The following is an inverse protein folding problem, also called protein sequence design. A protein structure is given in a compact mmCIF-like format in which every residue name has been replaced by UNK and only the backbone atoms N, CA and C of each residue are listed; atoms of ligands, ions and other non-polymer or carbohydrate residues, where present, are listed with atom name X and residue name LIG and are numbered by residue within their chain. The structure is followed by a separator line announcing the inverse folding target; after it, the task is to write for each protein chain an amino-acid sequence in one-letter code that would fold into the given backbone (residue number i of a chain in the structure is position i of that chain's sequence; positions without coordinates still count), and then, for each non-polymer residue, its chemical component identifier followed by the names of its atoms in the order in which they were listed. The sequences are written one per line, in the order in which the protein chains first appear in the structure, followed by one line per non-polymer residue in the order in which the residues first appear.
data_IF_274689925455
#
_entry.id   IF_274689925455
#
_cell.length_a   1.000
_cell.length_b   1.000
_cell.length_c   1.000
_cell.angle_alpha   90.00
_cell.angle_beta   90.00
_cell.angle_gamma   90.00
#
_symmetry.space_group_name_H-M   'P 1'
#
loop_
_entity.id
_entity.type
_entity.pdbx_description
1 polymer ?
#
# COMPACT_ATOMS: atom_id res chain seq x y z
N UNK A 1 0.07 -23.62 -23.88
CA UNK A 1 0.68 -22.39 -23.53
C UNK A 1 1.70 -23.16 -22.65
N UNK A 2 3.20 -22.33 -22.74
CA UNK A 2 4.34 -22.62 -22.75
C UNK A 2 4.97 -22.09 -20.80
N UNK A 3 5.74 -23.18 -20.47
CA UNK A 3 5.87 -22.99 -18.85
C UNK A 3 6.21 -22.20 -18.44
N UNK A 4 5.87 -21.33 -17.17
CA UNK A 4 6.26 -20.10 -16.34
C UNK A 4 7.98 -20.23 -15.99
N UNK A 5 8.35 -19.42 -15.98
CA UNK A 5 9.61 -18.98 -15.80
C UNK A 5 9.85 -18.59 -14.21
N UNK A 6 10.45 -19.85 -13.06
CA UNK A 6 11.37 -19.48 -11.83
C UNK A 6 10.91 -17.91 -11.40
N UNK A 7 11.27 -17.16 -11.59
CA UNK A 7 11.47 -15.61 -11.23
C UNK A 7 9.62 -14.89 -11.51
N UNK A 8 9.15 -14.86 -12.47
CA UNK A 8 7.59 -14.40 -12.56
C UNK A 8 7.19 -15.53 -11.34
N UNK A 9 6.62 -16.42 -11.23
CA UNK A 9 6.19 -17.47 -10.01
C UNK A 9 6.07 -16.51 -8.11
N UNK A 10 7.79 -16.86 -8.07
CA UNK A 10 8.07 -15.73 -7.15
C UNK A 10 8.02 -14.50 -6.59
N UNK A 11 8.38 -13.39 -8.04
CA UNK A 11 7.37 -12.34 -7.94
C UNK A 11 6.17 -11.83 -7.51
N UNK A 12 5.36 -12.82 -8.05
CA UNK A 12 4.04 -12.97 -8.11
C UNK A 12 3.89 -13.42 -6.99
N UNK A 13 4.29 -14.31 -5.95
CA UNK A 13 3.83 -14.31 -4.55
C UNK A 13 4.22 -13.50 -3.67
N UNK A 14 5.21 -12.56 -3.81
CA UNK A 14 5.81 -11.81 -3.35
C UNK A 14 4.56 -11.00 -3.45
N UNK A 15 4.13 -10.38 -4.61
CA UNK A 15 3.18 -9.29 -4.65
C UNK A 15 2.24 -9.28 -3.50
N UNK A 16 1.43 -10.98 -3.73
CA UNK A 16 -0.08 -11.46 -3.42
C UNK A 16 0.87 -11.27 -1.82
N UNK A 17 1.43 -11.53 -1.11
CA UNK A 17 1.97 -11.66 0.39
C UNK A 17 2.11 -10.07 0.72
N UNK A 18 2.67 -9.13 -0.46
CA UNK A 18 2.81 -7.67 -0.45
C UNK A 18 1.65 -6.65 0.01
N UNK A 19 0.14 -7.21 -1.04
CA UNK A 19 -0.36 -6.50 -0.95
C UNK A 19 -1.54 -6.82 0.13
N UNK A 20 -1.71 -7.98 0.33
CA UNK A 20 -2.39 -8.49 1.81
C UNK A 20 -1.77 -7.36 2.94
N UNK A 21 -0.32 -7.34 3.21
CA UNK A 21 0.26 -7.00 4.41
C UNK A 21 -0.51 -5.72 4.20
N UNK A 22 -0.13 -4.81 3.26
CA UNK A 22 -1.02 -3.93 3.27
C UNK A 22 -2.52 -3.56 3.35
N UNK A 23 -3.01 -4.26 2.99
CA UNK A 23 -4.39 -4.54 3.05
C UNK A 23 -5.18 -4.40 4.71
N UNK A 24 -4.16 -5.46 5.15
CA UNK A 24 -4.03 -5.36 6.76
C UNK A 24 -3.52 -4.45 7.62
N UNK A 25 -2.61 -3.58 7.15
CA UNK A 25 -1.77 -2.42 7.07
C UNK A 25 -2.80 -1.24 7.64
N UNK A 26 -3.20 -1.44 6.66
CA UNK A 26 -4.27 -0.07 6.01
C UNK A 26 -5.74 -0.14 7.21
N UNK A 27 -6.03 -1.04 7.49
CA UNK A 27 -7.25 -1.76 8.73
C UNK A 27 -6.40 -1.61 10.03
N UNK A 28 -5.17 -1.84 10.36
CA UNK A 28 -4.92 -1.31 11.44
C UNK A 28 -4.64 -0.20 11.76
N UNK A 29 -3.94 0.78 10.65
CA UNK A 29 -4.11 1.89 10.65
C UNK A 29 -5.18 3.05 11.10
N UNK A 30 -6.24 2.63 10.58
CA UNK A 30 -7.83 2.83 10.94
C UNK A 30 -7.63 2.93 12.53
N UNK A 31 -7.20 1.89 12.72
CA UNK A 31 -8.07 1.49 14.04
C UNK A 31 -7.07 2.47 15.64
N UNK A 32 -5.64 2.55 15.08
CA UNK A 32 -4.25 2.82 15.64
C UNK A 32 -5.03 4.26 16.77
N UNK A 33 -5.36 5.32 16.17
CA UNK A 33 -5.50 6.83 16.74
C UNK A 33 -7.32 6.90 17.41
N UNK A 34 -7.55 5.60 17.70
CA UNK A 34 -9.46 5.95 17.63
C UNK A 34 -10.10 7.32 19.08
N UNK A 35 -8.53 6.92 19.95
CA UNK A 35 -8.63 7.68 21.58
C UNK A 35 -8.56 9.15 20.92
N UNK A 36 -8.05 9.49 20.23
CA UNK A 36 -8.16 10.89 19.73
C UNK A 36 -9.90 11.49 19.27
N UNK A 37 -10.79 10.50 19.28
CA UNK A 37 -11.95 10.61 18.61
C UNK A 37 -12.88 11.75 19.56
N UNK A 38 -13.51 12.53 19.23
CA UNK A 38 -14.92 12.98 20.27
C UNK A 38 -14.14 13.89 20.97
N UNK A 39 -13.42 14.66 21.20
CA UNK A 39 -12.53 16.04 21.78
C UNK A 39 -13.35 16.88 21.22
N UNK A 40 -13.80 17.61 23.04
CA UNK A 40 -15.01 18.42 22.44
C UNK A 40 -14.34 20.06 23.35
N UNK A 41 -12.90 19.67 24.24
CA UNK A 41 -12.19 21.19 24.12
C UNK A 41 -11.67 22.09 23.42
N UNK A 42 -11.98 23.64 23.62
CA UNK A 42 -11.62 23.94 22.56
C UNK A 42 -10.16 24.06 22.07
N UNK A 43 -9.56 23.58 23.14
CA UNK A 43 -8.03 23.73 23.35
C UNK A 43 -7.80 22.41 22.60
N UNK A 44 -8.34 21.61 22.50
CA UNK A 44 -8.23 20.34 21.32
C UNK A 44 -8.90 20.15 20.02
N UNK A 45 -9.30 21.90 19.84
CA UNK A 45 -9.58 21.54 18.59
C UNK A 45 -9.03 20.98 17.30
N UNK A 46 -7.64 21.68 17.60
CA UNK A 46 -6.45 21.00 16.37
C UNK A 46 -6.57 19.46 16.60
N UNK A 47 -6.45 18.73 17.78
CA UNK A 47 -6.26 17.54 17.70
C UNK A 47 -7.60 16.35 16.97
N UNK A 48 -8.59 17.16 17.51
CA UNK A 48 -9.84 16.35 16.67
C UNK A 48 -10.05 17.42 15.04
N UNK A 49 -9.58 18.07 14.45
CA UNK A 49 -9.17 18.91 13.19
C UNK A 49 -8.55 17.65 12.98
N UNK A 50 -7.05 17.49 13.31
CA UNK A 50 -6.42 16.35 12.80
C UNK A 50 -6.82 14.96 12.50
N UNK A 51 -7.65 14.27 13.58
CA UNK A 51 -8.48 13.38 13.76
C UNK A 51 -9.03 12.99 12.26
N UNK A 52 -10.47 13.86 13.10
CA UNK A 52 -11.72 14.08 11.89
C UNK A 52 -11.01 14.02 10.54
N UNK A 53 -10.79 14.92 10.34
CA UNK A 53 -9.92 15.70 8.90
C UNK A 53 -9.09 15.01 8.03
N UNK A 54 -7.91 14.78 9.08
CA UNK A 54 -6.43 14.81 8.11
C UNK A 54 -6.22 13.00 7.95
N UNK A 55 -6.54 12.82 9.14
CA UNK A 55 -6.50 11.39 9.73
C UNK A 55 -7.26 10.34 8.88
N UNK A 56 -8.97 10.68 8.54
CA UNK A 56 -10.00 10.11 8.22
C UNK A 56 -9.88 10.23 6.92
N UNK A 57 -9.26 11.13 6.40
CA UNK A 57 -9.14 11.51 4.51
C UNK A 57 -8.10 10.76 4.21
N UNK A 58 -6.86 10.37 4.96
CA UNK A 58 -6.14 9.50 4.69
C UNK A 58 -6.22 8.09 4.70
N UNK A 59 -7.14 7.93 5.81
CA UNK A 59 -7.19 6.15 6.04
C UNK A 59 -7.94 6.20 4.73
N UNK A 60 -9.02 6.52 4.04
CA UNK A 60 -9.71 6.59 3.39
C UNK A 60 -8.95 6.52 2.12
N UNK A 61 -7.93 7.32 1.88
CA UNK A 61 -6.84 6.95 0.78
C UNK A 61 -6.25 5.58 0.67
N UNK A 62 -5.55 5.31 1.98
CA UNK A 62 -4.78 4.45 1.98
C UNK A 62 -5.92 3.27 2.10
N UNK A 63 -7.20 2.68 2.48
CA UNK A 63 -7.42 1.82 1.85
C UNK A 63 -8.23 1.45 0.33
N UNK A 64 -8.28 2.61 -0.33
CA UNK A 64 -8.57 2.50 -1.46
C UNK A 64 -7.94 2.07 -2.07
N UNK A 65 -6.35 2.26 -1.62
CA UNK A 65 -4.94 2.20 -2.38
C UNK A 65 -4.76 0.35 -2.39
N UNK A 66 -5.12 0.20 -0.97
CA UNK A 66 -4.79 -1.45 -0.49
C UNK A 66 -5.73 -2.26 -1.42
N UNK A 67 -7.06 -1.68 -1.61
CA UNK A 67 -8.15 -2.48 -2.43
C UNK A 67 -7.65 -2.52 -3.84
N UNK A 68 -6.96 -1.53 -4.33
CA UNK A 68 -6.07 -1.73 -5.63
C UNK A 68 -5.54 -3.26 -5.87
N UNK A 69 -4.40 -3.02 -4.67
CA UNK A 69 -3.65 -4.51 -4.24
C UNK A 69 -4.10 -5.35 -4.22
N UNK A 70 -5.48 -5.77 -3.73
CA UNK A 70 -6.03 -7.04 -3.61
C UNK A 70 -6.98 -7.02 -4.89
N UNK A 71 -7.64 -6.27 -5.82
CA UNK A 71 -7.56 -6.46 -7.09
C UNK A 71 -6.99 -7.29 -7.90
N UNK A 72 -5.34 -6.05 -7.90
CA UNK A 72 -4.20 -7.23 -8.34
C UNK A 72 -4.32 -8.67 -8.41
N UNK A 73 -4.47 -9.61 -6.86
CA UNK A 73 -4.70 -10.49 -6.81
C UNK A 73 -5.41 -11.12 -7.20
N UNK A 74 -6.71 -11.08 -7.35
CA UNK A 74 -7.56 -11.27 -8.56
C UNK A 74 -7.01 -11.23 -9.66
N UNK A 75 -6.57 -10.57 -10.50
CA UNK A 75 -5.96 -10.56 -11.78
C UNK A 75 -5.27 -11.47 -12.17
N UNK A 76 -4.11 -11.56 -11.00
CA UNK A 76 -2.88 -12.18 -10.86
C UNK A 76 -3.85 -14.05 -11.25
N UNK A 77 -4.37 -14.26 -10.41
CA UNK A 77 -5.44 -15.49 -10.55
C UNK A 77 -6.42 -15.35 -12.05
N UNK A 78 -6.91 -14.83 -12.47
CA UNK A 78 -7.79 -14.77 -13.36
C UNK A 78 -6.81 -14.53 -15.04
N UNK A 79 -5.44 -14.17 -15.25
CA UNK A 79 -4.44 -13.70 -15.87
C UNK A 79 -3.89 -15.15 -15.99
N UNK A 80 -3.66 -16.01 -15.14
CA UNK A 80 -3.15 -17.72 -15.23
C UNK A 80 -1.74 -16.59 -14.97
N UNK A 81 -1.27 -15.73 -14.28
CA UNK A 81 0.46 -15.12 -14.23
C UNK A 81 0.98 -16.03 -13.65
N UNK A 82 -0.03 -16.74 -12.55
CA UNK A 82 1.32 -17.87 -11.96
C UNK A 82 1.26 -19.16 -12.44
N UNK A 83 0.86 -19.40 -13.47
CA UNK A 83 1.27 -20.79 -14.26
C UNK A 83 1.36 -20.77 -15.94
N UNK A 84 1.22 -18.94 -16.48
CA UNK A 84 1.39 -19.16 -17.75
C UNK A 84 2.32 -17.22 -17.90
N UNK A 85 2.77 -17.49 -18.85
CA UNK A 85 3.86 -16.18 -19.63
C UNK A 85 2.55 -15.53 -20.37
N UNK A 86 2.60 -14.00 -19.51
CA UNK A 86 1.38 -13.11 -19.61
C UNK A 86 1.46 -13.55 -21.17
N UNK A 87 0.49 -13.10 -21.75
CA UNK A 87 0.15 -12.36 -23.02
C UNK A 87 0.33 -11.03 -23.49
N UNK A 88 0.07 -10.42 -24.25
CA UNK A 88 0.19 -8.65 -24.79
C UNK A 88 -0.95 -8.39 -23.72
N UNK A 89 -2.27 -8.93 -23.54
CA UNK A 89 -3.33 -8.03 -23.04
C UNK A 89 -2.84 -8.11 -21.12
N UNK A 90 -2.67 -9.27 -20.89
CA UNK A 90 -2.43 -9.55 -19.87
C UNK A 90 -1.04 -8.79 -19.27
N UNK A 91 -0.10 -8.88 -19.69
CA UNK A 91 1.20 -7.32 -19.69
C UNK A 91 0.88 -6.35 -19.71
N UNK A 92 -0.27 -5.92 -20.95
CA UNK A 92 -0.61 -4.17 -20.15
C UNK A 92 -1.40 -4.10 -19.30
N UNK A 93 -2.29 -5.07 -19.25
CA UNK A 93 -2.77 -5.02 -17.72
C UNK A 93 -2.12 -4.95 -16.05
N UNK A 94 -1.63 -5.86 -16.23
CA UNK A 94 -0.31 -5.91 -14.60
C UNK A 94 0.41 -4.62 -15.03
N UNK A 95 1.00 -4.13 -16.10
CA UNK A 95 1.84 -3.06 -15.53
C UNK A 95 1.00 -1.98 -15.61
N UNK A 96 0.14 -1.55 -16.29
CA UNK A 96 -1.00 -0.67 -15.58
C UNK A 96 -1.45 -0.98 -13.97
N UNK A 97 -1.65 -1.71 -13.69
CA UNK A 97 -1.69 -2.25 -12.20
C UNK A 97 -0.37 -1.80 -11.02
N UNK A 98 0.66 -2.14 -11.75
CA UNK A 98 1.53 -2.25 -10.77
C UNK A 98 2.29 -0.52 -10.83
N UNK A 99 2.16 0.49 -12.05
CA UNK A 99 2.19 1.55 -11.87
C UNK A 99 1.00 2.59 -10.89
N UNK A 100 -0.16 2.12 -10.64
CA UNK A 100 -1.52 2.37 -9.66
C UNK A 100 -0.77 2.11 -8.61
N UNK A 101 -0.39 1.10 -7.71
CA UNK A 101 0.31 0.45 -6.52
C UNK A 101 1.13 0.92 -6.71
N UNK A 102 2.51 1.47 -7.58
CA UNK A 102 3.62 2.10 -6.58
C UNK A 102 3.16 3.58 -6.64
N UNK A 103 2.24 4.23 -7.59
CA UNK A 103 1.91 5.67 -7.39
C UNK A 103 0.88 5.97 -6.09
N UNK A 104 0.04 5.02 -5.38
CA UNK A 104 -0.53 4.63 -4.62
C UNK A 104 0.33 4.76 -3.10
N UNK A 105 1.27 3.65 -3.82
CA UNK A 105 2.01 3.54 -2.56
C UNK A 105 3.54 4.85 -2.38
N UNK A 106 3.62 5.55 -3.22
CA UNK A 106 4.48 6.77 -3.16
C UNK A 106 3.75 7.76 -2.39
N UNK A 107 2.55 8.00 -2.81
CA UNK A 107 1.48 9.22 -2.21
C UNK A 107 1.23 8.71 -0.97
N UNK A 108 1.26 7.52 -0.56
CA UNK A 108 1.14 7.20 1.15
C UNK A 108 2.10 7.54 1.74
N UNK A 109 3.34 7.12 1.17
CA UNK A 109 4.76 7.54 1.56
C UNK A 109 4.67 9.10 2.19
N UNK A 110 4.63 10.01 0.95
CA UNK A 110 4.59 11.37 1.29
C UNK A 110 2.98 11.70 2.22
N UNK A 111 2.14 11.04 2.49
CA UNK A 111 1.02 11.95 3.42
C UNK A 111 1.80 11.39 4.57
N UNK A 112 2.00 9.96 4.96
CA UNK A 112 2.26 9.50 6.21
C UNK A 112 3.47 10.77 6.82
N UNK A 113 4.40 10.66 6.01
CA UNK A 113 5.69 12.01 6.35
C UNK A 113 5.21 13.29 6.27
N UNK A 114 4.12 13.25 6.28
CA UNK A 114 3.34 14.93 6.62
C UNK A 114 2.94 14.99 7.79
N UNK A 115 1.75 13.33 7.94
CA UNK A 115 0.97 13.60 8.82
C UNK A 115 1.84 13.64 9.79
N UNK A 116 2.83 12.51 9.80
CA UNK A 116 3.99 12.12 11.23
C UNK A 116 4.03 13.91 11.48
N UNK A 117 4.72 14.99 10.89
CA UNK A 117 5.09 15.57 10.98
C UNK A 117 4.28 16.70 11.78
N UNK A 118 2.79 16.72 11.26
CA UNK A 118 1.66 17.88 11.61
C UNK A 118 1.65 16.65 13.41
N UNK A 119 1.54 15.73 13.45
CA UNK A 119 1.45 15.37 14.08
C UNK A 119 1.73 15.18 15.79
N UNK A 120 3.31 15.41 15.53
CA UNK A 120 4.03 15.76 16.35
C UNK A 120 4.51 17.23 17.01
N UNK A 121 3.66 18.48 16.16
CA UNK A 121 3.59 19.92 15.98
C UNK A 121 2.65 19.83 17.31
N UNK A 122 1.40 19.35 17.43
CA UNK A 122 -0.11 19.37 18.44
C UNK A 122 0.65 19.67 19.62
N UNK A 123 -0.47 20.63 20.63
CA UNK A 123 -0.49 20.42 21.83
C UNK A 123 -1.07 19.57 22.34
N UNK A 124 -1.07 18.57 23.15
CA UNK A 124 -1.51 17.47 23.89
C UNK A 124 -1.77 17.65 25.30
N UNK A 125 -1.62 18.40 25.80
CA UNK A 125 -1.35 18.89 27.18
C UNK A 125 -2.53 18.76 27.89
N UNK A 126 -3.95 19.58 27.18
CA UNK A 126 -4.99 19.36 27.23
C UNK A 126 -5.78 18.13 27.22
N UNK A 127 -5.32 17.10 26.78
CA UNK A 127 -5.99 15.98 26.82
C UNK A 127 -6.30 15.29 28.20
N UNK A 128 -5.66 15.47 28.91
CA UNK A 128 -6.12 14.96 30.33
C UNK A 128 -7.66 15.53 31.05
N UNK A 129 -7.79 16.80 30.55
CA UNK A 129 -9.09 17.09 30.59
C UNK A 129 -10.18 16.47 30.12
N UNK A 130 -10.06 15.34 29.16
CA UNK A 130 -11.04 15.13 28.47
C UNK A 130 -10.68 13.28 29.06
N UNK A 131 -10.01 13.13 30.19
CA UNK A 131 -9.89 11.83 30.62
C UNK A 131 -8.93 10.57 29.88
N UNK A 132 -8.14 11.60 29.03
CA UNK A 132 -6.82 10.68 28.62
C UNK A 132 -5.62 11.45 29.29
N UNK A 133 -5.37 10.24 30.57
CA UNK A 133 -4.31 10.71 30.98
C UNK A 133 -3.19 10.08 30.60
N UNK A 134 -2.13 10.83 30.82
CA UNK A 134 -1.48 10.34 30.11
C UNK A 134 -0.38 9.64 28.54
N UNK A 135 -1.73 10.31 27.80
CA UNK A 135 -1.53 9.93 26.34
C UNK A 135 0.08 10.24 25.65
N UNK A 136 0.74 8.68 25.21
CA UNK A 136 1.97 8.57 24.47
C UNK A 136 1.67 8.67 22.83
N UNK A 137 2.89 9.78 22.62
CA UNK A 137 2.81 9.77 20.72
C UNK A 137 3.26 8.44 20.61
N UNK A 138 2.26 8.09 19.43
CA UNK A 138 2.55 6.93 18.98
C UNK A 138 3.00 6.73 17.34
N UNK A 139 4.15 6.82 16.86
CA UNK A 139 5.16 6.96 15.73
C UNK A 139 5.40 5.82 15.36
N UNK A 140 4.88 4.74 15.62
CA UNK A 140 5.57 3.47 15.19
C UNK A 140 4.49 3.06 13.91
N UNK A 141 3.48 3.28 14.17
CA UNK A 141 2.28 2.91 12.76
C UNK A 141 2.84 3.70 11.61
N UNK A 142 2.89 5.08 11.95
CA UNK A 142 3.72 6.16 10.52
C UNK A 142 4.73 5.31 9.97
N UNK A 143 6.13 4.86 11.02
CA UNK A 143 7.06 4.78 10.23
C UNK A 143 7.28 2.98 9.88
N UNK A 144 6.49 1.93 10.38
CA UNK A 144 6.06 1.20 9.62
C UNK A 144 5.17 1.19 8.38
N UNK A 145 4.88 2.20 8.46
CA UNK A 145 3.62 2.50 7.30
C UNK A 145 4.82 3.21 6.00
N UNK A 146 5.60 3.28 6.28
CA UNK A 146 6.63 4.11 4.94
C UNK A 146 7.09 2.85 4.63
N UNK A 147 7.91 1.90 5.36
CA UNK A 147 8.76 0.81 5.56
C UNK A 147 7.73 -0.48 4.23
N UNK A 148 6.46 -0.44 4.96
CA UNK A 148 5.45 -1.35 3.69
C UNK A 148 5.53 -0.81 2.70
N UNK A 149 5.23 0.91 2.73
CA UNK A 149 5.22 1.12 1.14
C UNK A 149 6.37 1.05 0.44
N UNK A 150 7.56 1.13 0.90
CA UNK A 150 8.55 1.65 0.05
C UNK A 150 8.71 -0.45 0.00
N UNK A 151 8.64 -1.20 0.53
CA UNK A 151 8.85 -2.53 0.04
C UNK A 151 7.68 -2.44 -0.79
N UNK A 152 6.63 -2.60 -1.03
CA UNK A 152 5.70 -2.49 -1.76
C UNK A 152 6.09 -2.34 -3.01
N UNK A 153 6.51 -1.04 -3.14
CA UNK A 153 6.80 -0.62 -4.28
C UNK A 153 7.99 -1.26 -4.75
N UNK A 154 9.21 -1.66 -4.40
CA UNK A 154 10.44 -2.30 -4.73
C UNK A 154 9.70 -3.74 -5.35
N UNK A 155 8.58 -4.47 -4.69
CA UNK A 155 8.18 -5.31 -5.29
C UNK A 155 7.14 -5.60 -6.19
N UNK A 156 6.20 -4.47 -6.92
CA UNK A 156 5.65 -4.09 -7.63
C UNK A 156 6.52 -3.69 -9.24
N UNK A 157 7.55 -2.91 -8.91
CA UNK A 157 8.53 -2.72 -10.06
C UNK A 157 9.45 -4.03 -10.25
N UNK A 158 9.68 -4.85 -9.02
CA UNK A 158 10.58 -6.03 -9.67
C UNK A 158 9.60 -6.73 -10.56
N UNK A 159 8.67 -7.04 -9.90
CA UNK A 159 7.28 -7.80 -10.73
C UNK A 159 7.14 -7.54 -12.35
N UNK A 160 7.00 -6.03 -12.41
CA UNK A 160 6.84 -5.13 -13.73
C UNK A 160 7.87 -5.65 -14.39
N UNK A 161 9.18 -5.62 -14.64
CA UNK A 161 10.43 -5.86 -15.03
C UNK A 161 10.38 -7.48 -15.35
N UNK A 162 10.35 -7.98 -14.58
CA UNK A 162 10.21 -9.96 -14.92
C UNK A 162 8.53 -10.10 -15.75
N UNK A 163 7.87 -9.40 -15.17
CA UNK A 163 6.81 -9.66 -16.35
C UNK A 163 6.70 -9.35 -18.03
N UNK A 164 7.93 -7.91 -18.17
CA UNK A 164 8.39 -7.48 -19.19
C UNK A 164 9.33 -8.48 -19.79
N UNK A 165 10.51 -8.92 -19.05
CA UNK A 165 11.28 -9.35 -19.59
C UNK A 165 10.87 -10.89 -19.60
N UNK A 166 9.75 -11.84 -19.17
CA UNK A 166 9.28 -12.91 -19.42
C UNK A 166 8.71 -12.91 -20.75
N UNK A 167 8.20 -11.94 -20.74
CA UNK A 167 6.96 -11.82 -22.12
C UNK A 167 8.20 -12.00 -23.72
N UNK A 168 9.08 -10.51 -23.18
CA UNK A 168 9.95 -10.52 -24.37
C UNK A 168 11.09 -12.06 -24.78
N UNK A 169 10.81 -12.90 -23.69
CA UNK A 169 12.20 -13.78 -23.95
C UNK A 169 11.01 -14.59 -24.77
N UNK A 170 9.57 -15.02 -24.39
CA UNK A 170 8.75 -15.89 -24.82
C UNK A 170 8.64 -15.55 -26.68
N UNK A 171 8.69 -14.49 -26.60
CA UNK A 171 8.63 -13.54 -27.62
C UNK A 171 9.53 -13.79 -28.86
N UNK A 172 10.68 -13.75 -28.04
CA UNK A 172 12.04 -14.13 -29.02
C UNK A 172 11.82 -15.67 -29.03
N UNK A 173 11.93 -16.55 -28.31
CA UNK A 173 12.38 -18.18 -28.55
C UNK A 173 10.67 -18.36 -29.36
N UNK A 174 9.90 -17.35 -29.56
CA UNK A 174 8.84 -18.02 -30.52
C UNK A 174 8.96 -17.69 -32.11
N UNK A 175 10.06 -16.43 -32.44
CA UNK A 175 10.71 -16.19 -33.15
C UNK A 175 11.76 -17.12 -33.81
N UNK A 176 12.24 -17.71 -32.76
CA UNK A 176 13.65 -18.67 -33.10
C UNK A 176 12.92 -20.28 -33.31
N UNK A 177 11.21 -20.17 -33.50
CA UNK A 177 11.17 -21.47 -33.51
C UNK A 177 10.86 -22.68 -32.66
N UNK A 178 11.82 -22.05 -31.52
CA UNK A 178 11.88 -23.33 -30.30
C UNK A 178 10.72 -23.13 -29.49
#
# INVERSE_FOLDING_TARGET
MRKLFKGQRILSVLYILASIGMFLFALAFMTEYNDLFGLKLPQNQEIAMFHDVILQTFNRQIFAWSLVGVIGIALIVFLEILSCVPDRFALVVMLLLMVACCYGAANSIMNLQAISVYYQGLDFQYLSLEGLENYQLQFTTFRLGVVFNALYILVCGALAIDLTASHLTFVRLKKEGV
#
